data_IF_692760050363
#
_entry.id   IF_692760050363
#
_cell.length_a   1.000
_cell.length_b   1.000
_cell.length_c   1.000
_cell.angle_alpha   90.00
_cell.angle_beta   90.00
_cell.angle_gamma   90.00
#
_symmetry.space_group_name_H-M   'P 1'
#
loop_
_entity.id
_entity.type
_entity.pdbx_description
1 polymer ?
#
# COMPACT_ATOMS: atom_id res chain seq x y z
N UNK A 1 -57.29 77.93 -35.24
CA UNK A 1 -58.26 76.84 -35.52
C UNK A 1 -57.43 76.06 -36.29
N UNK A 2 -57.37 74.28 -35.58
CA UNK A 2 -57.44 73.31 -36.35
C UNK A 2 -55.86 72.97 -35.46
N UNK A 3 -55.24 72.09 -34.61
CA UNK A 3 -55.03 70.52 -34.65
C UNK A 3 -53.66 70.41 -35.00
N UNK A 4 -52.72 70.41 -33.96
CA UNK A 4 -52.50 68.71 -33.20
C UNK A 4 -51.16 68.51 -34.19
N UNK A 5 -50.34 67.95 -33.34
CA UNK A 5 -49.28 67.17 -33.49
C UNK A 5 -48.26 66.52 -32.28
N UNK A 6 -49.11 65.90 -31.80
CA UNK A 6 -48.41 65.40 -30.55
C UNK A 6 -47.43 63.96 -30.72
N UNK A 7 -46.73 63.88 -30.86
CA UNK A 7 -45.83 62.54 -30.95
C UNK A 7 -45.34 62.33 -29.95
N UNK A 8 -45.69 61.01 -29.04
CA UNK A 8 -44.91 60.42 -27.71
C UNK A 8 -43.61 60.16 -28.19
N UNK A 9 -42.58 60.55 -27.23
CA UNK A 9 -41.38 59.97 -27.12
C UNK A 9 -41.71 58.00 -27.42
N UNK A 10 -40.77 57.94 -28.03
CA UNK A 10 -40.56 56.35 -27.91
C UNK A 10 -39.21 56.27 -26.09
N UNK A 11 -40.19 55.13 -25.58
CA UNK A 11 -39.87 54.72 -23.94
C UNK A 11 -39.18 53.19 -24.77
N UNK A 12 -38.22 53.24 -24.54
CA UNK A 12 -38.16 51.93 -24.06
C UNK A 12 -37.17 51.62 -22.72
N UNK A 13 -38.65 51.14 -22.37
CA UNK A 13 -38.31 51.12 -20.77
C UNK A 13 -39.57 49.71 -20.65
N UNK A 14 -39.04 48.87 -21.57
CA UNK A 14 -39.71 47.36 -20.70
C UNK A 14 -38.51 46.14 -21.12
N UNK A 15 -37.63 46.78 -20.10
CA UNK A 15 -36.58 44.83 -19.57
C UNK A 15 -37.50 44.70 -18.42
N UNK A 16 -38.27 43.78 -17.64
CA UNK A 16 -38.33 43.26 -16.38
C UNK A 16 -37.76 41.83 -16.64
N UNK A 17 -35.98 42.26 -16.48
CA UNK A 17 -35.34 41.03 -16.23
C UNK A 17 -34.10 41.62 -15.48
N UNK A 18 -33.72 41.83 -14.64
CA UNK A 18 -32.23 41.89 -13.68
C UNK A 18 -32.69 41.71 -12.29
N UNK A 19 -33.58 41.74 -11.61
CA UNK A 19 -33.87 41.36 -10.35
C UNK A 19 -33.63 39.43 -10.30
N UNK A 20 -34.68 39.09 -11.09
CA UNK A 20 -34.77 37.51 -11.15
C UNK A 20 -33.76 36.61 -11.39
N UNK A 21 -32.51 37.46 -12.44
CA UNK A 21 -31.29 36.83 -12.62
C UNK A 21 -30.47 37.09 -11.73
N UNK A 22 -30.59 38.12 -10.27
CA UNK A 22 -29.70 38.57 -9.38
C UNK A 22 -29.92 37.49 -8.12
N UNK A 23 -31.38 36.60 -8.57
CA UNK A 23 -32.00 36.12 -7.28
C UNK A 23 -31.11 34.69 -7.51
N UNK A 24 -31.33 33.89 -8.98
CA UNK A 24 -31.00 32.88 -9.15
C UNK A 24 -29.38 32.93 -9.30
N UNK A 25 -28.63 33.57 -9.72
CA UNK A 25 -26.93 33.56 -9.10
C UNK A 25 -27.01 33.49 -7.60
N UNK A 26 -27.58 34.11 -6.60
CA UNK A 26 -27.66 34.15 -5.43
C UNK A 26 -27.80 33.30 -4.50
N UNK A 27 -28.85 31.87 -5.19
CA UNK A 27 -28.69 30.08 -4.86
C UNK A 27 -27.29 29.92 -5.64
N UNK A 28 -26.13 30.38 -5.12
CA UNK A 28 -25.31 30.00 -5.27
C UNK A 28 -25.21 28.60 -4.25
N UNK A 29 -25.26 27.50 -5.32
CA UNK A 29 -25.53 26.30 -5.34
C UNK A 29 -24.37 25.91 -4.21
N UNK A 30 -24.54 25.70 -2.71
CA UNK A 30 -23.76 25.43 -2.01
C UNK A 30 -24.23 23.92 -2.22
N UNK A 31 -24.07 23.29 -3.37
CA UNK A 31 -23.46 21.76 -3.62
C UNK A 31 -23.54 21.22 -1.95
N UNK A 32 -23.14 20.37 -1.14
CA UNK A 32 -22.78 19.91 -0.13
C UNK A 32 -21.88 19.13 -0.48
N UNK A 33 -20.75 20.03 -0.66
CA UNK A 33 -19.22 19.12 -1.70
C UNK A 33 -19.10 17.92 -0.30
N UNK A 34 -19.42 17.93 0.86
CA UNK A 34 -19.07 17.08 2.12
C UNK A 34 -19.91 15.40 1.61
N UNK A 35 -20.29 15.89 1.15
CA UNK A 35 -21.43 14.21 0.78
C UNK A 35 -21.14 13.47 0.01
N UNK A 36 -20.60 13.87 -1.31
CA UNK A 36 -19.77 12.78 -2.13
C UNK A 36 -18.37 12.13 -1.73
N UNK A 37 -17.49 13.17 -1.01
CA UNK A 37 -16.63 12.47 -0.49
C UNK A 37 -16.56 11.41 0.48
N UNK A 38 -17.71 11.22 1.05
CA UNK A 38 -17.83 9.66 1.96
C UNK A 38 -18.36 8.64 1.31
N UNK A 39 -19.49 8.61 0.33
CA UNK A 39 -18.93 7.25 -0.88
C UNK A 39 -18.16 6.81 -1.51
N UNK A 40 -17.06 7.89 -1.81
CA UNK A 40 -16.35 7.96 -2.57
C UNK A 40 -14.80 7.28 -1.83
N UNK A 41 -14.74 7.72 -0.60
CA UNK A 41 -13.56 7.60 0.57
C UNK A 41 -14.31 5.63 0.84
N UNK A 42 -15.51 5.42 0.87
CA UNK A 42 -15.98 4.02 1.42
C UNK A 42 -15.68 3.06 -0.58
N UNK A 43 -16.33 3.52 -1.57
CA UNK A 43 -15.87 2.81 -2.41
C UNK A 43 -14.31 2.52 -3.02
N UNK A 44 -13.78 3.09 -3.07
CA UNK A 44 -12.03 3.77 -2.91
C UNK A 44 -11.20 2.54 -1.77
N UNK A 45 -12.22 2.81 -0.93
CA UNK A 45 -11.32 1.36 0.51
C UNK A 45 -11.71 0.45 0.09
N UNK A 46 -13.04 0.10 0.02
CA UNK A 46 -13.68 -1.50 -0.30
C UNK A 46 -12.98 -1.83 -2.06
N UNK A 47 -12.77 -1.21 -2.94
CA UNK A 47 -12.00 -1.64 -3.96
C UNK A 47 -10.76 -2.10 -3.57
N UNK A 48 -10.14 -1.06 -3.17
CA UNK A 48 -8.72 -1.46 -2.86
C UNK A 48 -8.34 -2.77 -1.79
N UNK A 49 -9.00 -2.51 -0.56
CA UNK A 49 -9.12 -3.47 0.07
C UNK A 49 -10.04 -5.22 -0.69
N UNK A 50 -10.37 -4.86 -1.42
CA UNK A 50 -10.65 -6.17 -2.63
C UNK A 50 -10.02 -6.25 -3.43
N UNK A 51 -9.15 -5.79 -4.10
CA UNK A 51 -7.95 -5.91 -4.86
C UNK A 51 -6.86 -6.25 -3.66
N UNK A 52 -6.71 -6.09 -3.02
CA UNK A 52 -5.18 -6.62 -1.99
C UNK A 52 -5.41 -7.70 -1.54
N UNK A 53 -6.70 -8.63 -1.44
CA UNK A 53 -7.47 -9.69 -1.00
C UNK A 53 -7.57 -10.28 -2.33
N UNK A 54 -7.97 -10.06 -3.54
CA UNK A 54 -7.56 -10.84 -4.66
C UNK A 54 -6.05 -11.11 -4.94
N UNK A 55 -5.36 -9.93 -5.12
CA UNK A 55 -3.88 -10.26 -5.58
C UNK A 55 -3.21 -11.42 -4.44
N UNK A 56 -3.84 -11.41 -3.33
CA UNK A 56 -3.30 -12.48 -2.08
C UNK A 56 -3.70 -13.92 -2.80
N UNK A 57 -5.57 -13.83 -3.23
CA UNK A 57 -5.76 -14.97 -3.45
C UNK A 57 -4.74 -15.74 -4.58
N UNK A 58 -5.36 -14.45 -5.90
CA UNK A 58 -4.43 -15.26 -7.20
C UNK A 58 -3.05 -15.61 -6.99
N UNK A 59 -2.07 -15.08 -6.13
CA UNK A 59 -0.83 -15.77 -5.72
C UNK A 59 -1.01 -17.26 -5.08
N UNK A 60 -2.33 -17.57 -4.05
CA UNK A 60 -2.65 -18.73 -3.95
C UNK A 60 -2.49 -20.02 -4.31
N UNK A 61 -3.44 -19.87 -5.61
CA UNK A 61 -3.92 -20.70 -6.43
C UNK A 61 -2.61 -20.40 -7.57
N UNK A 62 -2.16 -19.78 -8.12
CA UNK A 62 -1.08 -19.74 -8.77
C UNK A 62 0.29 -18.52 -8.37
N UNK A 63 1.07 -19.39 -7.76
CA UNK A 63 2.28 -19.13 -7.34
C UNK A 63 3.31 -18.54 -8.05
N UNK A 64 3.11 -17.38 -8.93
CA UNK A 64 3.43 -16.72 -9.50
C UNK A 64 5.27 -15.81 -9.17
N UNK A 65 5.66 -16.70 -8.12
CA UNK A 65 6.65 -16.58 -7.78
C UNK A 65 7.24 -15.07 -6.63
N UNK A 66 7.92 -14.24 -6.88
CA UNK A 66 8.40 -13.33 -5.82
C UNK A 66 7.78 -11.56 -6.22
N UNK A 67 7.33 -12.15 -7.05
CA UNK A 67 6.52 -10.77 -8.44
C UNK A 67 5.33 -10.50 -7.45
N UNK A 68 4.34 -11.35 -7.57
CA UNK A 68 3.08 -10.76 -6.83
C UNK A 68 2.79 -10.18 -5.64
N UNK A 69 4.02 -10.80 -4.35
CA UNK A 69 4.31 -10.31 -3.29
C UNK A 69 4.72 -9.03 -3.17
N UNK A 70 4.92 -8.65 -4.14
CA UNK A 70 5.55 -6.81 -4.65
C UNK A 70 4.38 -6.00 -4.08
N UNK A 71 3.25 -6.81 -4.46
CA UNK A 71 2.27 -6.03 -4.66
C UNK A 71 0.92 -5.94 -3.64
N UNK A 72 1.48 -6.83 -2.35
CA UNK A 72 0.43 -7.36 -1.09
C UNK A 72 0.35 -6.10 -0.37
N UNK A 73 1.41 -5.47 0.04
CA UNK A 73 1.60 -4.14 0.85
C UNK A 73 0.83 -2.85 0.14
N UNK A 74 0.85 -2.85 -1.00
CA UNK A 74 0.50 -1.34 -2.01
C UNK A 74 -1.30 -1.17 -1.88
N UNK A 75 -2.04 -1.50 -1.98
CA UNK A 75 -2.96 -1.49 -1.82
C UNK A 75 -3.70 -0.61 -1.03
N UNK A 76 -3.42 -1.37 0.37
CA UNK A 76 -3.68 -0.93 1.74
C UNK A 76 -2.73 0.39 1.89
N UNK A 77 -1.57 0.58 1.74
CA UNK A 77 -0.41 1.43 1.42
C UNK A 77 -1.09 2.77 0.59
N UNK A 78 -1.78 2.71 -0.56
CA UNK A 78 -2.18 3.52 -0.80
C UNK A 78 -3.52 4.52 -0.49
N UNK A 79 -4.59 3.29 -0.50
CA UNK A 79 -6.00 3.91 0.71
C UNK A 79 -5.23 4.79 2.16
N UNK A 80 -4.31 4.43 2.68
CA UNK A 80 -3.49 5.26 3.63
C UNK A 80 -3.04 5.99 3.22
N UNK A 81 -2.50 6.82 1.57
CA UNK A 81 -2.16 7.91 1.10
C UNK A 81 -3.21 8.62 0.82
N UNK A 82 -4.48 7.98 0.57
CA UNK A 82 -5.33 8.90 0.21
C UNK A 82 -6.71 9.09 0.99
N UNK A 83 -7.12 8.42 1.73
CA UNK A 83 -8.12 8.99 2.81
C UNK A 83 -7.52 8.68 4.60
N UNK A 84 -6.08 8.43 4.74
CA UNK A 84 -5.54 8.77 6.06
C UNK A 84 -5.62 7.27 6.50
N UNK A 85 -5.60 7.26 8.14
CA UNK A 85 -5.04 5.83 9.22
C UNK A 85 -6.19 5.38 9.24
N UNK A 86 -7.16 5.86 9.48
CA UNK A 86 -8.32 5.41 9.81
C UNK A 86 -9.57 4.00 8.29
N UNK A 87 -8.83 4.96 7.37
CA UNK A 87 -9.49 3.79 6.22
C UNK A 87 -8.29 2.67 5.87
N UNK A 88 -7.22 3.24 6.08
CA UNK A 88 -6.08 1.84 5.76
C UNK A 88 -6.45 0.72 7.19
N UNK A 89 -6.73 1.10 8.13
CA UNK A 89 -6.92 -0.48 9.09
C UNK A 89 -8.52 -0.71 8.51
N UNK A 90 -9.33 0.22 8.32
CA UNK A 90 -10.68 -0.59 7.72
C UNK A 90 -9.81 -1.45 6.11
N UNK A 91 -9.24 -0.94 5.28
CA UNK A 91 -8.87 -1.79 4.35
C UNK A 91 -8.32 -3.33 5.20
N UNK A 92 -7.53 -3.50 5.72
CA UNK A 92 -6.40 -3.88 6.44
C UNK A 92 -7.75 -5.28 7.12
N UNK A 93 -8.54 -4.79 7.68
CA UNK A 93 -9.50 -5.23 8.69
C UNK A 93 -10.55 -5.70 7.27
N UNK A 94 -11.16 -5.51 6.47
CA UNK A 94 -12.15 -5.75 5.24
C UNK A 94 -11.53 -6.99 4.55
N UNK A 95 -10.00 -6.79 3.96
CA UNK A 95 -9.47 -7.62 3.15
C UNK A 95 -8.69 -8.55 4.28
N UNK A 96 -8.72 -9.00 5.45
CA UNK A 96 -8.63 -9.96 6.20
C UNK A 96 -9.78 -10.71 6.86
N UNK A 97 -11.40 -10.16 6.94
CA UNK A 97 -12.43 -10.69 6.91
C UNK A 97 -12.43 -11.32 5.44
N UNK A 98 -12.16 -10.55 4.46
CA UNK A 98 -12.67 -11.29 3.06
C UNK A 98 -11.89 -12.18 2.85
N UNK A 99 -10.54 -12.35 3.15
CA UNK A 99 -9.83 -13.93 2.87
C UNK A 99 -10.14 -14.86 4.13
N UNK A 100 -10.88 -14.62 5.25
CA UNK A 100 -11.19 -15.28 6.50
C UNK A 100 -12.43 -16.08 5.91
N UNK A 101 -13.38 -15.65 5.18
CA UNK A 101 -14.23 -16.29 4.62
C UNK A 101 -14.10 -16.66 3.23
N UNK A 102 -13.42 -16.56 2.69
CA UNK A 102 -12.96 -17.39 1.34
C UNK A 102 -11.65 -18.82 1.04
N UNK A 103 -10.94 -18.21 2.37
CA UNK A 103 -9.86 -19.28 2.23
C UNK A 103 -9.57 -19.89 3.80
N UNK A 104 -10.16 -19.46 5.02
CA UNK A 104 -10.46 -19.77 5.75
C UNK A 104 -9.17 -18.59 7.05
N UNK A 105 -9.48 -19.22 8.43
CA UNK A 105 -9.20 -17.68 9.15
C UNK A 105 -7.63 -18.07 9.30
N UNK A 106 -7.50 -19.16 9.47
CA UNK A 106 -5.45 -19.63 9.33
C UNK A 106 -4.70 -18.52 8.55
N UNK A 107 -5.09 -18.96 7.27
CA UNK A 107 -4.79 -18.62 5.74
C UNK A 107 -4.94 -17.13 5.98
N UNK A 108 -6.04 -16.39 6.18
CA UNK A 108 -6.24 -15.11 6.43
C UNK A 108 -5.22 -14.31 7.43
N UNK A 109 -5.25 -14.59 8.24
CA UNK A 109 -4.15 -13.99 9.49
C UNK A 109 -2.64 -14.23 9.03
N UNK A 110 -2.40 -15.19 8.53
CA UNK A 110 -0.86 -15.20 7.35
C UNK A 110 -0.79 -13.81 6.50
N UNK A 111 -1.76 -13.33 6.15
CA UNK A 111 -1.43 -12.46 5.06
C UNK A 111 -1.88 -11.05 6.16
N UNK A 112 -2.93 -10.90 7.14
CA UNK A 112 -2.87 -9.49 7.41
C UNK A 112 -1.48 -9.33 8.31
N UNK A 113 -1.00 -9.78 8.90
CA UNK A 113 -0.16 -9.89 10.14
C UNK A 113 1.14 -9.03 9.73
N UNK A 114 1.81 -10.05 8.25
CA UNK A 114 2.98 -9.31 7.55
C UNK A 114 2.65 -8.79 6.85
N UNK A 115 1.27 -8.35 5.85
CA UNK A 115 1.63 -8.14 4.45
C UNK A 115 0.55 -6.88 4.99
N UNK A 116 -0.43 -6.77 5.48
CA UNK A 116 -1.59 -5.82 6.14
C UNK A 116 -1.09 -4.46 7.21
N UNK A 117 -0.40 -5.11 8.19
CA UNK A 117 0.19 -4.51 8.89
C UNK A 117 1.45 -3.75 8.34
N UNK A 118 2.06 -3.87 7.05
CA UNK A 118 3.09 -3.59 6.27
C UNK A 118 2.43 -2.29 5.42
N UNK A 119 1.49 -3.16 4.42
CA UNK A 119 0.77 -1.37 4.24
C UNK A 119 0.51 0.18 4.56
N UNK A 120 -0.27 -0.55 6.05
CA UNK A 120 -0.20 0.33 6.99
C UNK A 120 1.08 1.34 7.38
N UNK A 121 2.32 0.55 7.68
CA UNK A 121 3.33 1.02 8.49
C UNK A 121 3.92 2.14 6.92
N UNK A 122 4.00 1.36 5.69
CA UNK A 122 4.52 2.34 4.46
C UNK A 122 3.68 3.38 4.36
N UNK A 123 2.37 3.24 4.11
CA UNK A 123 1.11 4.07 3.91
C UNK A 123 1.96 5.14 5.37
N UNK A 124 2.03 4.93 6.73
CA UNK A 124 2.52 5.95 7.41
C UNK A 124 3.39 6.57 7.29
N UNK A 125 4.47 5.64 6.93
CA UNK A 125 6.33 6.34 6.54
C UNK A 125 6.17 7.62 5.02
N UNK A 126 5.21 6.85 4.54
CA UNK A 126 4.95 7.82 3.26
C UNK A 126 4.54 8.99 3.10
N UNK A 127 3.46 9.06 3.66
CA UNK A 127 2.58 9.94 4.33
C UNK A 127 3.39 10.96 4.87
N UNK A 128 4.52 10.57 5.70
CA UNK A 128 5.01 11.81 6.71
C UNK A 128 6.57 11.88 5.86
N UNK A 129 6.46 11.48 4.89
CA UNK A 129 7.64 12.24 3.95
C UNK A 129 9.47 11.33 4.39
N UNK A 130 9.21 10.44 5.02
CA UNK A 130 10.55 9.84 5.78
C UNK A 130 11.11 9.04 4.89
N UNK A 131 12.78 8.98 4.35
CA UNK A 131 13.45 8.96 4.40
C UNK A 131 13.51 7.41 3.69
N UNK A 132 13.70 6.90 2.80
CA UNK A 132 13.45 5.48 2.34
C UNK A 132 14.21 4.65 3.22
N UNK A 133 15.21 5.28 3.69
CA UNK A 133 15.99 4.17 4.83
C UNK A 133 15.16 3.79 6.11
N UNK A 134 14.67 4.96 6.69
CA UNK A 134 13.85 4.77 7.54
C UNK A 134 12.57 3.99 7.45
N UNK A 135 12.08 4.29 6.04
CA UNK A 135 10.65 3.26 6.21
C UNK A 135 11.32 1.84 5.72
N UNK A 136 12.20 1.49 5.36
CA UNK A 136 13.35 0.05 4.72
C UNK A 136 13.44 -0.47 6.30
N UNK A 137 14.21 0.07 7.07
CA UNK A 137 14.09 -0.11 8.34
C UNK A 137 13.25 -0.65 9.68
N UNK A 138 12.52 -0.03 9.45
CA UNK A 138 10.90 -0.35 10.13
C UNK A 138 10.28 -1.40 9.46
N UNK A 139 10.16 -1.51 8.02
CA UNK A 139 9.07 -2.44 7.42
C UNK A 139 10.39 -3.56 7.54
N UNK A 140 11.49 -3.85 7.30
CA UNK A 140 12.30 -4.98 7.70
C UNK A 140 11.88 -5.30 8.88
N UNK A 141 12.16 -4.67 9.62
CA UNK A 141 11.65 -5.15 11.60
C UNK A 141 10.18 -5.84 11.26
N UNK A 142 9.36 -5.23 10.87
CA UNK A 142 8.17 -5.95 10.83
C UNK A 142 7.87 -6.91 10.07
N UNK A 143 8.26 -6.98 8.68
CA UNK A 143 8.79 -8.00 7.83
C UNK A 143 9.37 -9.24 8.68
N UNK A 144 10.83 -8.84 9.20
CA UNK A 144 11.46 -10.44 10.03
C UNK A 144 9.73 -10.68 11.12
N UNK A 145 9.59 -9.92 11.59
CA UNK A 145 8.70 -10.10 12.46
C UNK A 145 7.54 -10.97 12.38
N UNK A 146 6.76 -10.70 11.02
CA UNK A 146 6.45 -11.54 9.87
C UNK A 146 6.35 -12.95 9.83
N UNK A 147 7.98 -12.98 9.08
CA UNK A 147 8.24 -13.93 8.97
C UNK A 147 8.08 -15.01 9.92
N UNK A 148 8.84 -14.59 11.42
CA UNK A 148 8.81 -15.57 12.54
C UNK A 148 7.15 -16.03 12.95
N UNK A 149 6.08 -15.02 13.09
CA UNK A 149 4.97 -15.32 13.20
C UNK A 149 4.34 -16.36 11.93
N UNK A 150 4.48 -16.13 10.82
CA UNK A 150 4.07 -17.39 10.18
C UNK A 150 4.70 -18.58 10.24
N UNK A 151 6.11 -18.44 10.70
CA UNK A 151 6.67 -19.97 10.76
C UNK A 151 5.98 -20.69 12.75
N UNK A 152 5.91 -19.61 13.35
CA UNK A 152 5.23 -19.76 14.67
C UNK A 152 4.30 -20.30 14.56
N UNK A 153 2.96 -19.46 13.31
CA UNK A 153 1.78 -20.02 13.79
C UNK A 153 1.32 -21.47 12.69
N UNK A 154 2.58 -21.52 11.73
CA UNK A 154 2.35 -23.40 10.93
C UNK A 154 2.77 -24.16 11.78
N UNK A 155 4.21 -24.10 12.81
CA UNK A 155 4.16 -24.93 13.07
C UNK A 155 2.94 -25.22 14.02
N UNK A 156 2.73 -24.24 15.29
CA UNK A 156 1.77 -24.62 15.88
C UNK A 156 0.92 -25.65 15.55
N UNK A 157 0.06 -25.22 13.93
CA UNK A 157 -0.97 -25.59 13.05
C UNK A 157 -0.50 -26.79 12.46
N UNK A 158 0.65 -27.40 12.09
CA UNK A 158 1.41 -28.56 11.54
C UNK A 158 1.76 -29.97 12.89
N UNK A 159 1.86 -29.25 13.55
CA UNK A 159 2.41 -29.90 14.74
C UNK A 159 4.08 -30.27 15.21
N UNK A 160 4.70 -29.47 13.82
CA UNK A 160 6.25 -30.00 13.69
C UNK A 160 6.86 -28.23 13.66
N UNK A 161 7.93 -28.68 13.72
CA UNK A 161 8.70 -27.57 13.95
C UNK A 161 9.57 -26.84 13.44
N UNK A 162 8.87 -25.69 12.50
CA UNK A 162 9.12 -25.36 11.13
C UNK A 162 10.40 -24.40 11.17
N UNK A 163 11.17 -24.25 12.37
CA UNK A 163 12.28 -23.76 12.41
C UNK A 163 13.17 -24.21 11.96
N UNK A 164 13.41 -25.44 12.43
CA UNK A 164 14.33 -26.87 12.21
C UNK A 164 14.79 -26.91 10.28
N UNK A 165 13.65 -26.65 9.76
CA UNK A 165 13.84 -26.90 7.98
C UNK A 165 14.87 -25.26 7.90
N UNK A 166 14.56 -24.26 8.52
CA UNK A 166 15.16 -23.06 8.08
C UNK A 166 16.26 -23.24 8.58
N UNK A 167 17.07 -24.12 9.90
CA UNK A 167 18.31 -24.26 10.31
C UNK A 167 18.97 -24.95 9.47
N UNK A 168 18.23 -26.27 9.16
CA UNK A 168 18.96 -27.36 8.04
C UNK A 168 19.78 -26.50 6.78
N UNK A 169 18.08 -25.72 6.02
CA UNK A 169 19.18 -24.92 4.69
C UNK A 169 19.74 -24.22 4.86
N UNK A 170 20.27 -23.32 6.33
CA UNK A 170 21.10 -22.77 6.47
C UNK A 170 22.41 -23.15 6.80
N UNK A 171 22.51 -24.48 7.33
CA UNK A 171 23.44 -25.41 7.63
C UNK A 171 23.95 -25.99 6.13
N UNK A 172 23.41 -26.00 5.18
CA UNK A 172 23.85 -26.89 4.15
C UNK A 172 24.35 -25.51 3.21
N UNK A 173 23.69 -24.60 3.47
CA UNK A 173 24.82 -23.61 2.80
C UNK A 173 26.21 -22.80 3.35
N UNK A 174 25.89 -22.85 4.70
CA UNK A 174 27.57 -22.36 5.16
C UNK A 174 27.98 -23.97 5.57
N UNK A 175 27.93 -25.33 5.50
CA UNK A 175 28.67 -25.99 4.81
C UNK A 175 29.62 -25.78 3.39
N UNK A 176 28.31 -25.81 2.93
CA UNK A 176 28.79 -25.27 1.00
C UNK A 176 29.80 -24.26 1.40
N UNK A 177 29.41 -23.25 1.58
CA UNK A 177 30.10 -21.93 1.56
C UNK A 177 31.80 -22.54 2.67
N UNK A 178 31.81 -23.15 3.56
CA UNK A 178 33.22 -23.06 3.84
C UNK A 178 33.86 -24.81 2.93
N UNK A 179 33.52 -25.47 2.30
CA UNK A 179 34.19 -26.27 1.73
C UNK A 179 34.60 -25.57 0.39
N UNK A 180 33.63 -24.57 -0.11
CA UNK A 180 34.57 -24.02 -0.92
C UNK A 180 35.70 -22.99 -1.06
N UNK A 181 35.50 -22.29 0.61
CA UNK A 181 36.85 -22.17 1.46
C UNK A 181 37.80 -22.47 1.96
N UNK A 182 37.71 -24.30 1.92
CA UNK A 182 38.59 -25.08 2.18
C UNK A 182 38.58 -24.87 3.92
N UNK A 183 37.91 -24.80 4.00
CA UNK A 183 38.02 -24.06 5.79
C UNK A 183 37.34 -25.62 6.31
N UNK A 184 38.21 -26.39 6.70
CA UNK A 184 38.23 -28.13 7.67
C UNK A 184 37.28 -27.37 9.38
N UNK A 185 36.79 -27.06 9.10
CA UNK A 185 35.73 -26.12 10.69
C UNK A 185 34.39 -26.50 10.57
N UNK A 186 33.89 -27.28 11.57
CA UNK A 186 32.60 -28.01 11.45
C UNK A 186 31.80 -26.38 11.70
N UNK A 187 30.37 -26.07 11.19
CA UNK A 187 30.43 -25.20 11.81
C UNK A 187 29.12 -25.16 12.96
N UNK A 188 29.44 -23.98 13.86
CA UNK A 188 28.99 -23.99 14.92
C UNK A 188 27.47 -24.09 15.36
N UNK A 189 26.53 -24.41 16.20
CA UNK A 189 25.61 -24.13 16.54
C UNK A 189 24.95 -22.46 16.37
N UNK A 190 25.65 -21.65 17.17
CA UNK A 190 25.94 -20.25 17.11
C UNK A 190 25.74 -19.47 15.90
N UNK A 191 26.97 -20.07 15.05
CA UNK A 191 26.77 -19.14 13.63
C UNK A 191 26.01 -19.78 12.86
N UNK A 192 25.20 -20.68 12.93
CA UNK A 192 24.07 -21.47 11.70
C UNK A 192 22.71 -21.06 12.44
N UNK A 193 22.65 -20.31 13.67
CA UNK A 193 21.22 -19.73 14.12
C UNK A 193 21.18 -17.85 13.77
N UNK A 194 22.34 -17.63 13.71
CA UNK A 194 22.67 -16.00 13.62
C UNK A 194 22.64 -15.92 11.86
N UNK A 195 23.14 -17.16 11.12
CA UNK A 195 23.19 -16.84 9.60
C UNK A 195 21.69 -17.02 9.11
N UNK A 196 21.45 -17.58 10.46
CA UNK A 196 19.65 -17.64 9.54
C UNK A 196 18.52 -16.42 9.64
N UNK A 197 18.78 -16.37 11.30
CA UNK A 197 18.54 -14.78 11.29
C UNK A 197 18.96 -13.66 9.97
N UNK A 198 20.14 -13.90 9.95
CA UNK A 198 20.75 -12.52 8.80
C UNK A 198 20.42 -12.98 7.73
N UNK A 199 19.91 -14.07 7.40
CA UNK A 199 19.37 -14.52 5.85
C UNK A 199 18.13 -14.37 5.98
N UNK A 200 16.92 -14.02 6.94
CA UNK A 200 15.56 -13.79 7.10
C UNK A 200 15.86 -12.41 6.95
N UNK A 201 16.58 -11.13 7.54
CA UNK A 201 16.50 -10.16 7.95
C UNK A 201 16.94 -9.74 5.89
N UNK A 202 17.64 -10.10 5.83
CA UNK A 202 18.44 -9.62 4.38
C UNK A 202 17.88 -10.13 3.35
N UNK A 203 17.20 -11.26 3.03
CA UNK A 203 15.41 -11.55 2.07
C UNK A 203 14.78 -10.46 2.67
N UNK A 204 14.23 -9.66 3.52
CA UNK A 204 13.54 -9.19 3.65
C UNK A 204 13.90 -7.58 3.25
N UNK A 205 14.89 -6.86 3.48
CA UNK A 205 15.98 -6.17 3.00
C UNK A 205 15.54 -6.24 1.26
N UNK A 206 15.88 -7.18 0.63
CA UNK A 206 15.80 -7.23 -0.56
C UNK A 206 14.08 -6.92 -1.00
N UNK A 207 13.50 -7.18 -0.38
CA UNK A 207 11.40 -7.78 -0.63
C UNK A 207 11.21 -5.98 -0.87
N UNK A 208 11.62 -5.56 0.63
CA UNK A 208 10.78 -4.54 0.85
C UNK A 208 12.03 -3.12 0.23
N UNK A 209 13.17 -3.10 -0.37
CA UNK A 209 13.14 -2.37 -1.30
C UNK A 209 12.75 -2.84 -2.74
N UNK A 210 12.12 -3.88 -3.33
CA UNK A 210 11.56 -4.05 -4.42
C UNK A 210 10.08 -3.52 -4.20
N UNK A 211 9.41 -3.70 -3.11
CA UNK A 211 8.60 -3.02 -3.04
C UNK A 211 8.27 -1.25 -3.01
N UNK A 212 9.52 -0.54 -2.72
CA UNK A 212 9.61 0.98 -2.49
C UNK A 212 9.77 1.36 -3.96
N UNK A 213 10.68 0.24 -5.15
CA UNK A 213 10.69 0.58 -6.39
C UNK A 213 9.05 0.17 -7.00
N UNK A 214 8.90 -0.62 -7.06
CA UNK A 214 7.14 -0.99 -7.71
C UNK A 214 6.35 0.05 -7.09
N UNK A 215 6.09 0.69 -5.94
CA UNK A 215 5.85 2.00 -5.07
C UNK A 215 5.86 3.28 -5.87
N UNK A 216 6.52 3.62 -6.15
CA UNK A 216 7.29 4.43 -6.59
C UNK A 216 7.03 4.52 -8.32
N UNK A 217 7.42 3.35 -8.94
CA UNK A 217 6.53 3.57 -10.58
C UNK A 217 5.37 3.04 -10.39
N UNK A 218 4.67 2.69 -9.53
CA UNK A 218 2.80 2.30 -9.71
C UNK A 218 2.41 4.21 -8.88
N UNK A 219 2.83 4.49 -7.92
CA UNK A 219 1.99 6.03 -7.58
C UNK A 219 2.48 6.81 -8.11
N UNK A 220 3.39 7.01 -8.93
CA UNK A 220 3.66 7.89 -9.57
C UNK A 220 2.59 8.33 -10.65
N UNK A 221 2.52 7.04 -11.45
CA UNK A 221 1.13 6.82 -12.41
C UNK A 221 -0.07 7.32 -11.81
N UNK A 222 -0.12 7.05 -10.70
CA UNK A 222 -1.64 7.45 -9.94
C UNK A 222 -1.54 8.61 -8.89
N UNK A 223 -0.94 9.71 -9.68
CA UNK A 223 -0.67 10.68 -9.31
C UNK A 223 0.06 11.25 -7.97
N UNK A 224 0.42 9.99 -7.25
CA UNK A 224 0.72 10.02 -5.52
C UNK A 224 2.01 10.37 -5.39
N UNK A 225 2.49 11.71 -5.01
CA UNK A 225 4.15 11.36 -4.79
C UNK A 225 4.24 10.59 -3.35
N UNK A 226 4.99 9.65 -3.53
CA UNK A 226 6.04 8.91 -2.36
C UNK A 226 7.12 9.69 -2.51
N UNK A 227 7.95 9.84 -0.75
CA UNK A 227 9.02 10.09 -0.81
C UNK A 227 10.27 9.93 -2.25
N UNK A 228 10.74 10.73 -2.59
CA UNK A 228 11.59 10.64 -3.61
C UNK A 228 13.10 9.31 -3.42
N UNK A 229 13.39 8.40 -4.54
CA UNK A 229 14.36 7.11 -4.56
C UNK A 229 15.35 7.83 -4.08
N UNK A 230 16.33 6.93 -3.64
CA UNK A 230 17.73 7.32 -3.60
C UNK A 230 18.67 7.90 -4.65
N UNK A 231 19.67 8.88 -4.58
CA UNK A 231 20.15 9.37 -5.84
C UNK A 231 20.74 8.49 -6.66
N UNK A 232 21.06 7.48 -6.20
CA UNK A 232 22.16 6.05 -7.18
C UNK A 232 20.74 5.60 -7.91
N UNK A 233 19.47 5.58 -7.48
CA UNK A 233 18.02 4.56 -8.00
C UNK A 233 18.00 5.93 -8.82
N UNK A 234 17.88 7.01 -8.91
CA UNK A 234 17.52 7.41 -9.87
C UNK A 234 18.54 7.96 -10.94
N UNK A 235 19.95 8.03 -10.38
CA UNK A 235 21.07 7.73 -11.68
C UNK A 235 20.65 6.22 -12.35
N UNK A 236 20.25 5.42 -11.80
CA UNK A 236 20.40 3.69 -12.37
C UNK A 236 19.00 3.97 -13.34
N UNK A 237 17.70 4.81 -12.93
CA UNK A 237 16.61 4.80 -13.76
C UNK A 237 16.82 6.01 -15.13
N UNK A 238 17.74 6.72 -15.41
CA UNK A 238 17.53 7.71 -15.94
C UNK A 238 16.49 8.31 -16.03
N UNK A 239 16.32 9.16 -14.40
CA UNK A 239 15.30 10.07 -14.28
C UNK A 239 15.40 11.42 -13.82
N UNK A 240 15.49 12.13 -14.93
CA UNK A 240 15.52 13.45 -14.85
C UNK A 240 13.96 14.46 -14.44
N UNK A 241 14.62 14.70 -13.49
CA UNK A 241 13.03 15.09 -12.25
C UNK A 241 12.69 16.28 -13.39
#
# INVERSE_FOLDING_TARGET
MSISDSLPNEDPSLEPSNSLNKELNQEKLTTPRLKLDAPLRMVETAFLASAGSLIWLINLYFPLGPVLRIFFPLPIALVYLRWGKRAAWMAAVTSGLLLCVLIGPVRSVLFVMPFAFMGVLLGLTWHRRASWLVSITLGTLLGTLGVFFRLWLLSLFSGEDLWVYAINQVTELIDWAFMRLQLLATPSLFLIQMGAVLLIVFNNLIYLFMVHLAAWLLLERLGNSIPLPPQWVQALMDYEG
#
